data_IF_706186285162
#
_entry.id   IF_706186285162
#
_cell.length_a   1.000
_cell.length_b   1.000
_cell.length_c   1.000
_cell.angle_alpha   90.00
_cell.angle_beta   90.00
_cell.angle_gamma   90.00
#
_symmetry.space_group_name_H-M   'P 1'
#
loop_
_entity.id
_entity.type
_entity.pdbx_description
1 polymer ?
#
# COMPACT_ATOMS: atom_id res chain seq x y z
N UNK A 1 59.64 -5.73 -28.05
CA UNK A 1 58.49 -6.70 -28.50
C UNK A 1 57.71 -6.47 -27.21
N UNK A 2 56.83 -6.25 -27.08
CA UNK A 2 55.89 -6.35 -26.42
C UNK A 2 55.58 -6.64 -24.57
N UNK A 3 55.38 -5.41 -24.18
CA UNK A 3 55.34 -4.92 -22.77
C UNK A 3 53.60 -5.00 -22.55
N UNK A 4 53.80 -6.64 -22.48
CA UNK A 4 52.23 -6.98 -21.56
C UNK A 4 51.86 -6.33 -20.34
N UNK A 5 51.43 -5.61 -20.21
CA UNK A 5 51.09 -4.64 -18.73
C UNK A 5 49.92 -5.40 -18.09
N UNK A 6 49.63 -5.35 -17.07
CA UNK A 6 49.12 -6.29 -15.88
C UNK A 6 47.70 -6.45 -16.43
N UNK A 7 47.08 -7.49 -17.26
CA UNK A 7 45.46 -7.39 -17.11
C UNK A 7 44.93 -8.34 -16.15
N UNK A 8 45.60 -9.01 -15.70
CA UNK A 8 45.49 -9.99 -14.34
C UNK A 8 45.08 -9.33 -13.33
N UNK A 9 45.67 -8.29 -12.77
CA UNK A 9 44.89 -7.26 -11.79
C UNK A 9 43.26 -6.75 -12.31
N UNK A 10 43.49 -6.44 -13.16
CA UNK A 10 42.25 -5.52 -13.99
C UNK A 10 41.06 -6.83 -13.53
N UNK A 11 41.31 -7.88 -14.05
CA UNK A 11 40.70 -8.87 -14.20
C UNK A 11 40.04 -9.16 -13.10
N UNK A 12 40.93 -9.74 -12.11
CA UNK A 12 40.20 -9.93 -10.87
C UNK A 12 39.43 -8.73 -9.88
N UNK A 13 40.02 -7.47 -9.95
CA UNK A 13 38.84 -6.69 -9.55
C UNK A 13 37.43 -6.16 -10.20
N UNK A 14 37.55 -6.50 -11.48
CA UNK A 14 36.18 -7.11 -12.17
C UNK A 14 35.09 -7.91 -11.52
N UNK A 15 36.18 -9.57 -11.51
CA UNK A 15 35.25 -10.54 -11.05
C UNK A 15 34.47 -9.86 -9.25
N UNK A 16 35.53 -9.36 -8.92
CA UNK A 16 35.65 -9.19 -7.38
C UNK A 16 34.39 -7.87 -7.37
N UNK A 17 34.42 -7.09 -8.02
CA UNK A 17 33.08 -6.00 -8.03
C UNK A 17 32.18 -6.49 -8.91
N UNK A 18 32.29 -7.52 -9.62
CA UNK A 18 30.84 -8.68 -10.39
C UNK A 18 30.18 -9.14 -9.35
N UNK A 19 30.87 -10.01 -8.16
CA UNK A 19 30.47 -11.12 -7.26
C UNK A 19 29.82 -9.99 -6.42
N UNK A 20 30.63 -8.79 -5.81
CA UNK A 20 30.33 -7.90 -4.89
C UNK A 20 28.60 -7.12 -5.36
N UNK A 21 28.77 -7.02 -6.60
CA UNK A 21 27.56 -6.40 -7.74
C UNK A 21 26.37 -7.77 -7.38
N UNK A 22 26.75 -8.57 -8.17
CA UNK A 22 25.40 -9.71 -7.48
C UNK A 22 25.29 -9.76 -6.42
N UNK A 23 25.74 -10.01 -5.22
CA UNK A 23 25.56 -10.17 -4.30
C UNK A 23 25.06 -8.87 -3.32
N UNK A 24 25.02 -7.96 -3.59
CA UNK A 24 24.58 -6.56 -3.09
C UNK A 24 23.02 -6.30 -4.19
N UNK A 25 22.77 -6.39 -5.34
CA UNK A 25 21.71 -6.35 -5.97
C UNK A 25 20.99 -7.47 -6.01
N UNK A 26 21.31 -8.49 -4.66
CA UNK A 26 19.69 -9.45 -4.32
C UNK A 26 18.81 -8.80 -3.47
N UNK A 27 18.45 -7.78 -3.69
CA UNK A 27 17.30 -7.37 -3.13
C UNK A 27 16.51 -7.29 -4.06
N UNK A 28 16.08 -8.33 -4.65
CA UNK A 28 14.98 -8.25 -5.36
C UNK A 28 13.93 -7.41 -4.61
N UNK A 29 13.23 -6.27 -5.24
CA UNK A 29 11.66 -5.93 -4.76
C UNK A 29 10.70 -7.04 -4.60
N UNK A 30 10.38 -6.94 -3.11
CA UNK A 30 9.40 -8.15 -2.63
C UNK A 30 8.19 -7.75 -3.64
N UNK A 31 7.20 -8.87 -4.00
CA UNK A 31 6.07 -9.02 -4.23
C UNK A 31 5.35 -8.13 -4.29
N UNK A 32 4.82 -7.08 -4.63
CA UNK A 32 3.23 -6.86 -3.96
C UNK A 32 2.44 -7.95 -3.77
N UNK A 33 1.62 -8.19 -2.81
CA UNK A 33 1.06 -9.14 -2.36
C UNK A 33 -0.79 -8.32 -2.02
N UNK A 34 -1.50 -8.08 -3.27
CA UNK A 34 -2.77 -7.66 -3.17
C UNK A 34 -3.44 -8.78 -1.38
N UNK A 35 -3.74 -7.89 -0.39
CA UNK A 35 -4.44 -8.58 0.88
C UNK A 35 -5.50 -9.24 0.56
N UNK A 36 -6.27 -9.96 1.46
CA UNK A 36 -7.68 -10.47 1.38
C UNK A 36 -8.79 -9.42 2.00
N UNK A 37 -9.87 -9.42 0.01
CA UNK A 37 -11.14 -8.39 0.31
C UNK A 37 -12.04 -9.15 -0.59
N UNK A 38 -13.01 -8.74 -0.08
CA UNK A 38 -14.12 -8.83 -0.26
C UNK A 38 -15.33 -7.84 -0.76
N UNK A 39 -16.57 -7.62 -1.66
CA UNK A 39 -17.07 -7.09 -2.73
C UNK A 39 -18.09 -7.32 -3.10
N UNK A 40 -19.32 -6.81 -1.95
CA UNK A 40 -20.85 -7.08 -1.97
C UNK A 40 -21.55 -5.39 -2.18
N UNK A 41 -22.21 -5.71 -3.66
CA UNK A 41 -22.81 -4.63 -4.34
C UNK A 41 -22.21 -2.93 -4.17
N UNK A 42 -22.78 -1.94 -3.28
CA UNK A 42 -22.16 -1.14 -3.52
C UNK A 42 -20.40 -0.89 -1.39
N UNK A 43 -20.44 -1.95 -1.50
CA UNK A 43 -19.12 -2.24 -0.48
C UNK A 43 -18.05 -3.09 -0.80
N UNK A 44 -16.84 -2.37 0.00
CA UNK A 44 -15.60 -3.28 0.17
C UNK A 44 -15.12 -3.28 0.94
N UNK A 45 -14.81 -4.69 1.35
CA UNK A 45 -13.88 -5.03 3.03
C UNK A 45 -12.32 -5.36 2.25
N UNK A 46 -11.69 -4.92 3.16
CA UNK A 46 -10.11 -5.36 3.17
C UNK A 46 -9.54 -5.33 4.78
N UNK A 47 -9.09 -6.31 4.83
CA UNK A 47 -7.49 -6.37 5.73
C UNK A 47 -6.31 -6.37 5.44
N UNK A 48 -6.09 -5.80 6.72
CA UNK A 48 -4.02 -5.72 6.21
C UNK A 48 -3.83 -5.27 7.73
N UNK A 49 -1.95 -5.52 7.79
CA UNK A 49 -1.28 -5.17 9.31
C UNK A 49 -0.90 -3.42 8.89
N UNK A 50 -1.04 -3.10 10.41
CA UNK A 50 -0.92 -1.51 10.51
C UNK A 50 0.38 -1.57 11.61
N UNK A 51 1.22 -2.34 12.15
CA UNK A 51 1.68 -2.31 12.82
C UNK A 51 2.09 -3.60 12.89
N UNK A 52 3.36 -4.14 13.68
CA UNK A 52 3.79 -5.30 14.42
C UNK A 52 4.42 -4.51 15.85
N UNK A 53 3.37 -5.31 16.74
CA UNK A 53 3.82 -5.65 18.39
C UNK A 53 4.53 -6.21 19.16
N UNK A 54 5.18 -6.34 19.57
CA UNK A 54 6.11 -7.11 20.80
C UNK A 54 4.67 -7.39 21.66
N UNK A 55 4.87 -8.80 21.82
CA UNK A 55 4.49 -9.40 22.62
C UNK A 55 4.90 -9.79 23.98
N UNK A 56 5.44 -8.90 25.41
CA UNK A 56 6.18 -9.56 26.06
C UNK A 56 6.02 -10.60 26.71
N UNK A 57 5.00 -11.15 27.23
CA UNK A 57 4.56 -12.24 27.76
C UNK A 57 5.12 -13.82 26.95
N UNK A 58 4.85 -13.67 25.53
CA UNK A 58 5.41 -14.75 24.64
C UNK A 58 6.54 -15.05 24.43
N UNK A 59 7.30 -13.18 23.89
CA UNK A 59 8.49 -12.95 23.55
C UNK A 59 8.47 -13.14 21.92
N UNK A 60 7.23 -13.11 21.24
CA UNK A 60 6.66 -13.12 20.04
C UNK A 60 6.07 -11.71 19.48
N UNK A 61 6.99 -11.64 18.12
CA UNK A 61 5.76 -10.38 16.97
C UNK A 61 4.70 -10.92 16.51
N UNK A 62 3.54 -9.84 17.21
CA UNK A 62 2.52 -10.04 16.79
C UNK A 62 2.03 -8.91 15.52
N UNK A 63 1.30 -9.38 14.01
CA UNK A 63 0.97 -8.43 13.31
C UNK A 63 -0.73 -7.79 13.87
N UNK A 64 -0.44 -6.65 14.01
CA UNK A 64 -1.58 -5.73 14.24
C UNK A 64 -2.25 -5.49 12.97
N UNK A 65 -3.99 -5.73 13.07
CA UNK A 65 -4.45 -5.62 11.57
C UNK A 65 -5.10 -4.88 11.58
N UNK A 66 -5.63 -4.12 10.63
CA UNK A 66 -6.99 -3.33 10.28
C UNK A 66 -7.91 -3.81 9.57
N UNK A 67 -9.24 -3.71 9.92
CA UNK A 67 -10.70 -4.08 9.23
C UNK A 67 -10.94 -2.60 8.23
N UNK A 68 -11.11 -2.26 7.45
CA UNK A 68 -11.03 -1.46 6.06
C UNK A 68 -12.97 -1.99 5.78
N UNK A 69 -13.65 -0.78 5.84
CA UNK A 69 -14.89 -0.89 5.00
C UNK A 69 -14.99 0.27 4.09
N UNK A 70 -15.01 0.25 2.73
CA UNK A 70 -15.32 0.85 1.81
C UNK A 70 -16.94 1.33 1.64
N UNK A 71 -17.29 2.00 1.91
CA UNK A 71 -19.09 2.41 2.03
C UNK A 71 -19.05 3.54 0.50
N UNK A 72 -20.28 3.46 -0.67
CA UNK A 72 -19.58 3.89 -1.57
C UNK A 72 -20.80 4.81 -1.68
N UNK A 73 -22.23 4.71 -1.05
CA UNK A 73 -23.44 5.51 -0.95
C UNK A 73 -23.00 6.45 0.07
N UNK A 74 -22.51 6.37 1.29
CA UNK A 74 -21.80 7.44 1.82
C UNK A 74 -20.44 8.14 1.03
N UNK A 75 -20.02 7.26 0.12
CA UNK A 75 -18.21 8.20 0.43
C UNK A 75 -17.51 8.12 1.27
N UNK A 76 -17.64 7.19 1.95
CA UNK A 76 -16.55 7.44 3.28
C UNK A 76 -16.05 5.79 3.14
N UNK A 77 -14.69 6.01 3.62
CA UNK A 77 -13.73 4.61 4.07
C UNK A 77 -13.72 4.98 5.57
N UNK A 78 -14.38 3.93 6.18
CA UNK A 78 -14.01 3.44 7.73
C UNK A 78 -12.95 2.31 7.83
N UNK A 79 -12.19 2.64 9.25
CA UNK A 79 -11.42 1.87 9.49
C UNK A 79 -11.53 1.42 11.13
N UNK A 80 -11.20 -0.01 11.55
CA UNK A 80 -11.10 -0.20 13.07
C UNK A 80 -10.25 -1.38 12.94
N UNK A 81 -9.26 -0.79 14.46
CA UNK A 81 -8.54 -2.01 14.98
C UNK A 81 -9.11 -2.93 15.66
N UNK A 82 -8.90 -4.76 15.14
CA UNK A 82 -10.09 -5.34 15.91
C UNK A 82 -8.95 -5.34 17.14
N UNK A 83 -9.77 -5.71 18.31
CA UNK A 83 -8.77 -5.83 19.90
C UNK A 83 -10.14 -6.72 20.93
N UNK A 84 -9.57 -7.27 21.43
CA UNK A 84 -9.83 -8.04 22.47
C UNK A 84 -9.93 -7.98 23.99
N UNK A 85 -10.93 -7.22 24.39
CA UNK A 85 -11.39 -6.34 26.04
C UNK A 85 -12.22 -7.01 26.08
N UNK A 86 -12.01 -7.31 27.60
CA UNK A 86 -12.85 -8.03 28.55
C UNK A 86 -13.59 -6.87 29.05
N UNK A 87 -14.81 -6.57 29.28
CA UNK A 87 -15.10 -5.08 30.27
C UNK A 87 -16.12 -5.78 30.98
N UNK A 88 -16.40 -4.98 32.08
CA UNK A 88 -17.41 -5.63 33.28
C UNK A 88 -19.18 -5.63 32.43
N UNK A 89 -19.28 -5.33 31.21
CA UNK A 89 -20.71 -5.80 30.54
C UNK A 89 -20.46 -6.66 29.52
N UNK A 90 -19.14 -7.50 29.36
CA UNK A 90 -18.89 -8.48 28.49
C UNK A 90 -17.58 -8.17 27.33
N UNK A 91 -17.50 -9.27 26.41
CA UNK A 91 -16.09 -9.32 25.74
C UNK A 91 -16.11 -8.58 24.65
N UNK A 92 -15.43 -7.25 24.35
CA UNK A 92 -16.08 -6.25 23.00
C UNK A 92 -14.19 -6.94 22.19
N UNK A 93 -14.80 -6.84 20.55
CA UNK A 93 -13.92 -7.37 19.73
C UNK A 93 -13.50 -6.40 18.84
N UNK A 94 -14.28 -5.23 18.68
CA UNK A 94 -14.04 -4.12 17.99
C UNK A 94 -14.21 -2.88 18.60
N UNK A 95 -13.39 -1.84 18.03
CA UNK A 95 -13.34 -0.35 18.98
C UNK A 95 -14.37 0.28 17.99
N UNK A 96 -14.48 1.54 17.81
CA UNK A 96 -15.01 2.71 17.55
C UNK A 96 -14.85 2.54 15.76
N UNK A 97 -15.07 3.03 14.52
CA UNK A 97 -14.87 2.55 13.38
C UNK A 97 -14.35 4.48 13.16
N UNK A 98 -13.10 4.49 12.88
CA UNK A 98 -12.78 6.07 12.35
C UNK A 98 -13.74 6.08 11.00
N UNK A 99 -13.65 7.49 10.57
CA UNK A 99 -14.48 7.17 9.55
C UNK A 99 -13.40 8.34 8.42
N UNK A 100 -13.15 8.52 7.42
CA UNK A 100 -12.68 9.73 6.29
C UNK A 100 -13.23 9.57 5.15
N UNK A 101 -13.58 10.93 4.85
CA UNK A 101 -14.66 11.47 3.54
C UNK A 101 -13.81 11.02 2.29
N UNK A 102 -14.43 10.07 1.33
CA UNK A 102 -13.37 10.27 -0.08
C UNK A 102 -13.94 11.24 -0.81
N UNK A 103 -15.33 12.04 -0.78
CA UNK A 103 -15.62 12.84 -1.37
C UNK A 103 -14.63 14.00 -1.28
N UNK A 104 -14.33 14.36 -0.39
CA UNK A 104 -13.40 15.59 0.29
C UNK A 104 -12.03 15.66 -0.44
N UNK A 105 -11.43 13.89 -0.63
CA UNK A 105 -10.28 13.57 -0.83
C UNK A 105 -10.08 13.71 -2.17
N UNK A 106 -10.84 12.90 -2.55
CA UNK A 106 -10.94 13.02 -4.19
C UNK A 106 -11.08 14.27 -4.97
N UNK A 107 -12.24 14.98 -4.18
CA UNK A 107 -12.79 15.98 -5.07
C UNK A 107 -13.77 15.61 -5.89
N UNK A 108 -14.86 14.73 -5.78
CA UNK A 108 -15.83 14.44 -6.08
C UNK A 108 -16.71 15.49 -6.18
N UNK A 109 -17.51 15.80 -7.18
CA UNK A 109 -19.20 16.42 -7.64
C UNK A 109 -19.95 15.38 -7.38
N UNK A 110 -20.61 15.39 -5.79
CA UNK A 110 -21.43 14.08 -5.97
C UNK A 110 -23.13 14.66 -6.56
N UNK A 111 -23.36 15.99 -6.34
CA UNK A 111 -24.28 16.51 -7.10
C UNK A 111 -24.90 16.65 -8.07
N UNK A 112 -23.54 17.05 -9.42
CA UNK A 112 -23.43 17.44 -10.79
C UNK A 112 -22.74 15.83 -11.55
N UNK A 113 -21.80 15.52 -10.62
CA UNK A 113 -20.67 14.55 -11.45
C UNK A 113 -21.53 12.77 -11.70
N UNK A 114 -20.48 12.54 -12.19
CA UNK A 114 -20.97 10.88 -11.86
C UNK A 114 -20.53 10.22 -10.75
N UNK A 115 -21.44 9.11 -10.39
CA UNK A 115 -21.54 8.26 -9.40
C UNK A 115 -19.85 7.72 -9.17
N UNK A 116 -19.32 7.83 -8.12
CA UNK A 116 -18.22 7.94 -7.74
C UNK A 116 -18.03 6.10 -8.02
N UNK A 117 -17.06 5.81 -8.04
CA UNK A 117 -16.78 4.01 -8.09
C UNK A 117 -15.09 4.11 -7.79
N UNK A 118 -15.10 2.65 -6.54
CA UNK A 118 -14.37 2.70 -5.84
C UNK A 118 -13.68 1.35 -6.07
N UNK A 119 -12.29 1.21 -6.07
CA UNK A 119 -11.46 -0.06 -5.61
C UNK A 119 -10.55 0.15 -4.37
N UNK A 120 -10.69 -1.31 -3.64
CA UNK A 120 -9.76 -0.99 -2.26
C UNK A 120 -9.30 -2.38 -2.45
N UNK A 121 -7.66 -1.74 -2.00
CA UNK A 121 -6.60 -3.14 -1.94
C UNK A 121 -5.72 -2.49 -0.49
N UNK A 122 -5.21 -3.56 -0.02
CA UNK A 122 -4.33 -3.44 1.08
C UNK A 122 -2.90 -4.05 -0.04
N UNK A 123 -1.64 -3.42 0.17
CA UNK A 123 -0.45 -3.68 -0.10
C UNK A 123 0.38 -4.51 0.57
N UNK A 124 1.24 -5.12 0.26
CA UNK A 124 2.18 -6.41 0.87
C UNK A 124 3.57 -5.35 0.45
N UNK A 125 4.11 -4.54 1.38
CA UNK A 125 5.86 -3.99 0.59
C UNK A 125 6.92 -4.64 1.63
N UNK A 126 6.21 -5.59 1.86
CA UNK A 126 7.52 -6.89 2.50
C UNK A 126 8.01 -5.77 4.08
N UNK A 127 9.55 -5.63 3.77
CA UNK A 127 10.46 -5.62 4.28
C UNK A 127 10.30 -3.76 4.91
N UNK A 128 10.27 -3.39 3.49
CA UNK A 128 10.27 -1.93 3.23
C UNK A 128 8.90 -1.49 4.30
N UNK A 129 8.17 -2.12 4.64
CA UNK A 129 6.96 -2.07 4.80
C UNK A 129 7.06 -1.69 6.41
N UNK A 130 8.33 -2.16 7.29
CA UNK A 130 8.19 -2.15 8.89
C UNK A 130 6.99 -2.79 9.32
N UNK A 131 6.32 -3.63 8.85
CA UNK A 131 5.62 -4.21 9.38
C UNK A 131 3.81 -3.35 9.25
N UNK A 132 4.05 -2.63 8.46
CA UNK A 132 2.66 -1.96 8.01
C UNK A 132 2.23 -2.36 6.40
N UNK A 133 1.43 -2.05 5.65
CA UNK A 133 0.80 -2.33 4.63
C UNK A 133 0.17 -0.94 4.40
N UNK A 134 0.04 0.19 2.99
CA UNK A 134 -0.72 0.51 2.59
C UNK A 134 -1.63 0.27 2.34
N UNK A 135 -2.64 1.16 2.61
CA UNK A 135 -4.61 0.97 1.65
C UNK A 135 -4.25 1.81 0.57
N UNK A 136 -4.56 0.90 -0.93
CA UNK A 136 -4.79 1.73 -1.67
C UNK A 136 -6.36 2.00 -2.20
N UNK A 137 -6.89 3.10 -2.40
CA UNK A 137 -8.35 3.09 -3.21
C UNK A 137 -8.28 3.84 -4.30
N UNK A 138 -8.48 3.03 -5.58
CA UNK A 138 -8.86 4.09 -6.77
C UNK A 138 -10.08 4.48 -7.21
N UNK A 139 -10.37 5.56 -7.36
CA UNK A 139 -11.92 6.24 -7.60
C UNK A 139 -11.42 5.94 -9.34
N UNK A 140 -12.12 5.33 -10.09
CA UNK A 140 -12.24 5.19 -11.37
C UNK A 140 -12.60 5.94 -12.22
N UNK A 141 -13.30 7.05 -12.33
CA UNK A 141 -14.58 7.71 -12.83
C UNK A 141 -13.86 9.18 -12.80
N UNK A 142 -12.92 9.22 -11.66
CA UNK A 142 -11.92 10.68 -11.59
C UNK A 142 -10.64 10.24 -12.28
N UNK A 143 -10.06 8.82 -12.39
CA UNK A 143 -9.21 8.20 -12.53
C UNK A 143 -7.86 8.71 -11.62
N UNK A 144 -8.13 8.77 -9.97
CA UNK A 144 -7.44 9.19 -9.12
C UNK A 144 -6.96 7.46 -8.20
N UNK A 145 -5.55 7.88 -7.66
CA UNK A 145 -5.27 6.82 -6.41
C UNK A 145 -5.11 7.63 -5.29
N UNK A 146 -5.41 6.99 -3.94
CA UNK A 146 -4.96 7.63 -2.81
C UNK A 146 -4.29 5.96 -1.93
N UNK A 147 -3.30 6.75 -1.52
CA UNK A 147 -2.98 6.19 -0.45
C UNK A 147 -2.92 6.41 0.88
N UNK A 148 -3.66 5.19 1.58
CA UNK A 148 -4.31 5.75 3.05
C UNK A 148 -3.02 4.78 4.27
N UNK A 149 -3.03 5.50 5.50
CA UNK A 149 -2.41 4.79 6.24
C UNK A 149 -3.12 4.66 7.79
N UNK A 150 -4.02 3.70 8.52
CA UNK A 150 -4.88 3.25 9.52
C UNK A 150 -3.47 3.31 10.48
N UNK A 151 -3.64 4.55 11.81
CA UNK A 151 -2.91 4.43 12.87
C UNK A 151 -3.66 4.48 13.79
N UNK A 152 -3.09 3.70 15.10
CA UNK A 152 -3.66 3.94 16.18
C UNK A 152 -2.76 5.41 17.16
N UNK A 153 -3.89 5.84 17.46
CA UNK A 153 -3.22 6.64 18.63
C UNK A 153 -3.00 6.33 20.05
N UNK A 154 -2.09 6.70 20.91
CA UNK A 154 -1.56 5.98 22.38
C UNK A 154 -2.04 7.11 22.98
N UNK A 155 -3.07 6.13 24.02
CA UNK A 155 -4.00 7.53 24.69
C UNK A 155 -4.74 6.29 25.49
N UNK A 156 -5.79 6.80 26.86
CA UNK A 156 -6.62 6.50 27.61
C UNK A 156 -7.56 5.69 26.45
N UNK A 157 -8.24 5.99 25.44
CA UNK A 157 -8.71 5.43 24.56
C UNK A 157 -7.82 5.17 23.58
N UNK A 158 -7.71 4.03 22.93
CA UNK A 158 -7.24 3.83 21.54
C UNK A 158 -8.11 4.30 20.60
N UNK A 159 -7.15 5.53 19.86
CA UNK A 159 -8.58 6.13 18.81
C UNK A 159 -7.99 5.52 17.65
N UNK A 160 -8.26 5.47 16.48
CA UNK A 160 -7.84 4.49 15.34
C UNK A 160 -8.47 6.11 14.85
N UNK A 161 -7.70 6.18 13.69
CA UNK A 161 -7.16 7.47 12.92
C UNK A 161 -6.86 6.69 11.47
N UNK A 162 -7.67 7.20 10.25
CA UNK A 162 -7.19 7.12 9.22
C UNK A 162 -6.60 8.67 8.12
N UNK A 163 -4.95 8.00 8.08
CA UNK A 163 -4.18 9.28 7.51
C UNK A 163 -4.32 9.08 5.83
N UNK A 164 -4.35 10.06 4.98
CA UNK A 164 -4.26 10.51 3.89
C UNK A 164 -2.63 10.64 3.31
N UNK A 165 -1.67 10.13 2.75
CA UNK A 165 -0.81 9.86 2.83
C UNK A 165 -0.23 10.53 1.08
N UNK A 166 -1.33 10.35 0.57
CA UNK A 166 -0.59 10.47 -0.98
C UNK A 166 -2.44 10.13 -2.04
N UNK A 167 -2.01 11.37 -2.59
CA UNK A 167 -3.32 11.37 -3.97
C UNK A 167 -2.83 11.46 -5.35
N UNK A 168 -2.62 10.65 -6.23
CA UNK A 168 -2.49 11.04 -7.66
C UNK A 168 -3.28 10.31 -8.89
N UNK A 169 -3.15 11.14 -10.03
CA UNK A 169 -4.02 10.96 -11.02
C UNK A 169 -3.22 9.10 -11.46
N UNK A 170 -4.09 8.34 -12.01
CA UNK A 170 -3.71 7.52 -12.84
C UNK A 170 -4.03 7.24 -14.24
N UNK A 171 -4.13 8.43 -15.25
CA UNK A 171 -4.41 9.03 -16.26
C UNK A 171 -2.80 9.24 -16.54
N UNK A 172 -2.64 8.93 -17.83
CA UNK A 172 -1.52 8.75 -18.64
C UNK A 172 -0.75 10.18 -18.44
N UNK A 173 0.35 10.47 -17.84
CA UNK A 173 1.55 11.19 -17.19
C UNK A 173 2.36 10.80 -18.55
N UNK A 174 2.39 11.97 -19.69
CA UNK A 174 2.79 11.89 -21.22
C UNK A 174 2.77 10.89 -21.74
N UNK A 175 2.28 11.32 -23.18
CA UNK A 175 2.26 10.64 -24.53
C UNK A 175 4.01 10.88 -24.08
N UNK A 176 4.65 10.01 -24.69
CA UNK A 176 5.50 9.35 -25.78
C UNK A 176 4.95 8.93 -26.86
N UNK A 177 4.57 10.11 -27.77
CA UNK A 177 4.23 9.08 -28.87
C UNK A 177 5.12 8.40 -29.47
N UNK A 178 4.83 6.48 -29.66
CA UNK A 178 5.61 6.25 -30.73
C UNK A 178 5.47 6.54 -31.96
N UNK A 179 5.91 7.46 -32.01
CA UNK A 179 6.33 7.09 -34.09
C UNK A 179 5.85 6.15 -34.87
N UNK A 180 4.69 5.85 -35.81
CA UNK A 180 4.75 5.06 -36.07
C UNK A 180 6.17 4.56 -37.18
N UNK A 181 6.50 3.41 -36.98
CA UNK A 181 7.29 3.19 -37.86
C UNK A 181 7.27 2.98 -39.36
N UNK A 182 7.67 3.72 -40.00
CA UNK A 182 7.17 3.96 -41.52
C UNK A 182 7.51 2.42 -42.48
N UNK A 183 6.42 2.15 -42.92
CA UNK A 183 6.95 0.90 -43.83
C UNK A 183 7.71 1.46 -45.15
N UNK A 184 8.91 -0.15 -44.61
CA UNK A 184 9.55 -0.21 -46.15
C UNK A 184 9.19 0.03 -46.85
N UNK A 185 9.44 0.61 -48.26
CA UNK A 185 9.46 0.32 -49.57
C UNK A 185 10.05 -0.64 -49.88
N UNK A 186 9.80 -1.48 -50.74
CA UNK A 186 9.89 -2.76 -51.69
C UNK A 186 9.77 -2.74 -52.77
#
# INVERSE_FOLDING_TARGET
MNATRPRIGTALGLVVGLALGVLLAGGRPQPLRAGGGDRSGESIIATGPIAIRYDEGNKIQVPEDALYYLDYTAGKLKATIPSYRQTAGGTRHMEAFAERDLVADFALDVDNGPKPHFLMTTGQLGTLGAGWAPLFVIETTTSKAAVYRVQQLPGVRSQVRIDLLEVRSTGQAGGAAVAPLAPGRG
#
